data_IF_816578407142
#
_entry.id   IF_816578407142
#
_cell.length_a   1.000
_cell.length_b   1.000
_cell.length_c   1.000
_cell.angle_alpha   90.00
_cell.angle_beta   90.00
_cell.angle_gamma   90.00
#
_symmetry.space_group_name_H-M   'P 1'
#
loop_
_entity.id
_entity.type
_entity.pdbx_description
1 polymer ?
#
# COMPACT_ATOMS: atom_id res chain seq x y z
N UNK A 1 -48.70 11.30 -56.63
CA UNK A 1 -49.33 9.60 -55.23
C UNK A 1 -48.45 10.37 -54.25
N UNK A 2 -48.91 10.32 -53.04
CA UNK A 2 -48.58 11.17 -51.68
C UNK A 2 -47.38 11.33 -51.47
N UNK A 3 -47.33 12.64 -51.04
CA UNK A 3 -47.94 13.16 -49.72
C UNK A 3 -46.66 12.98 -48.83
N UNK A 4 -46.23 14.49 -48.23
CA UNK A 4 -46.24 14.95 -46.59
C UNK A 4 -44.56 14.37 -46.19
N UNK A 5 -44.11 14.63 -45.19
CA UNK A 5 -43.98 16.48 -44.56
C UNK A 5 -42.56 16.12 -43.55
N UNK A 6 -42.11 17.09 -43.54
CA UNK A 6 -41.13 17.75 -42.04
C UNK A 6 -40.16 16.76 -41.30
N UNK A 7 -39.00 17.08 -41.11
CA UNK A 7 -38.67 17.50 -39.96
C UNK A 7 -37.63 17.48 -39.42
N UNK A 8 -36.99 18.82 -39.39
CA UNK A 8 -35.45 19.41 -38.64
C UNK A 8 -35.81 18.71 -37.23
N UNK A 9 -34.03 18.23 -37.13
CA UNK A 9 -34.02 18.16 -35.45
C UNK A 9 -32.51 18.25 -34.84
N UNK A 10 -31.91 18.82 -35.02
CA UNK A 10 -30.58 19.33 -34.34
C UNK A 10 -29.91 18.06 -33.87
N UNK A 11 -28.48 17.92 -34.28
CA UNK A 11 -27.84 17.06 -33.60
C UNK A 11 -25.99 17.74 -32.70
N UNK A 12 -26.41 18.45 -31.81
CA UNK A 12 -25.24 19.42 -31.19
C UNK A 12 -23.75 18.58 -31.87
N UNK A 13 -22.93 19.40 -31.97
CA UNK A 13 -21.69 20.05 -31.82
C UNK A 13 -20.88 19.96 -30.55
N UNK A 14 -20.42 18.36 -30.45
CA UNK A 14 -19.71 18.24 -29.31
C UNK A 14 -18.28 18.63 -28.80
N UNK A 15 -17.93 20.09 -28.26
CA UNK A 15 -16.68 20.70 -28.53
C UNK A 15 -15.73 19.78 -28.27
N UNK A 16 -14.36 20.52 -28.88
CA UNK A 16 -12.83 19.79 -27.88
C UNK A 16 -12.58 20.86 -27.07
N UNK A 17 -12.84 19.63 -25.75
CA UNK A 17 -12.49 20.07 -24.37
C UNK A 17 -10.75 19.57 -24.78
N UNK A 18 -9.89 20.23 -25.13
CA UNK A 18 -8.83 20.79 -24.29
C UNK A 18 -8.37 20.44 -23.41
N UNK A 19 -8.21 19.43 -22.24
CA UNK A 19 -8.11 19.36 -20.99
C UNK A 19 -6.80 20.15 -20.93
N UNK A 20 -6.53 21.49 -20.60
CA UNK A 20 -5.76 22.68 -20.25
C UNK A 20 -4.73 21.72 -18.97
N UNK A 21 -3.26 21.46 -19.01
CA UNK A 21 -3.09 20.89 -17.73
C UNK A 21 -2.70 21.99 -16.86
N UNK A 22 -3.98 21.44 -16.22
CA UNK A 22 -4.09 22.65 -14.80
C UNK A 22 -2.06 22.38 -13.84
N UNK A 23 -1.10 23.16 -14.18
CA UNK A 23 -0.20 22.93 -12.81
C UNK A 23 -0.44 23.00 -11.85
N UNK A 24 -0.45 21.63 -11.00
CA UNK A 24 -1.20 21.83 -9.61
C UNK A 24 0.09 22.82 -8.73
N UNK A 25 -0.32 23.86 -7.71
CA UNK A 25 0.24 25.08 -7.54
C UNK A 25 1.35 24.12 -6.22
N UNK A 26 1.34 22.96 -5.81
CA UNK A 26 2.44 22.25 -5.19
C UNK A 26 3.06 21.22 -5.34
N UNK A 27 3.57 21.14 -6.56
CA UNK A 27 4.60 20.11 -7.32
C UNK A 27 3.80 18.87 -6.73
N UNK A 28 2.83 18.40 -5.73
CA UNK A 28 1.83 17.14 -4.97
C UNK A 28 2.44 16.12 -6.24
N UNK A 29 3.17 14.97 -7.06
CA UNK A 29 2.82 14.23 -7.54
C UNK A 29 1.88 13.26 -6.54
N UNK A 30 0.46 13.60 -6.95
CA UNK A 30 -0.52 12.61 -6.32
C UNK A 30 -0.41 10.97 -6.81
N UNK A 31 0.47 10.09 -6.24
CA UNK A 31 0.93 9.04 -6.17
C UNK A 31 -0.27 8.43 -6.53
N UNK A 32 -0.29 7.39 -7.66
CA UNK A 32 -1.35 6.58 -8.25
C UNK A 32 -2.15 5.84 -7.62
N UNK A 33 -3.55 5.87 -7.35
CA UNK A 33 -4.38 5.30 -6.20
C UNK A 33 -4.14 3.63 -6.43
N UNK A 34 -3.91 3.00 -5.58
CA UNK A 34 -3.56 1.65 -5.53
C UNK A 34 -2.31 0.70 -5.30
N UNK A 35 -1.06 1.31 -5.12
CA UNK A 35 -0.17 0.57 -4.77
C UNK A 35 0.51 2.04 -3.92
N UNK A 36 0.27 2.09 -2.60
CA UNK A 36 1.18 2.31 -1.89
C UNK A 36 2.38 1.92 -1.25
N UNK A 37 3.76 1.90 -1.80
CA UNK A 37 4.43 0.99 -1.06
C UNK A 37 4.60 0.94 0.31
N UNK A 38 5.25 -0.13 1.22
CA UNK A 38 5.56 -0.19 2.24
C UNK A 38 6.23 1.23 2.55
N UNK A 39 7.35 1.26 2.06
CA UNK A 39 8.72 2.61 1.99
C UNK A 39 7.84 3.96 2.26
N UNK A 40 6.51 3.80 1.19
CA UNK A 40 6.11 5.48 1.28
C UNK A 40 5.27 5.55 2.33
N UNK A 41 4.57 4.68 2.97
CA UNK A 41 3.45 4.74 4.46
C UNK A 41 4.83 4.88 5.28
N UNK A 42 5.96 3.73 5.08
CA UNK A 42 6.60 4.71 6.50
C UNK A 42 7.51 5.85 6.30
N UNK A 43 7.38 6.38 4.94
CA UNK A 43 8.16 8.13 5.46
C UNK A 43 6.85 8.61 6.15
N UNK A 44 5.61 8.80 5.92
CA UNK A 44 4.37 9.13 6.14
C UNK A 44 4.12 9.61 7.34
N UNK A 45 4.59 8.01 8.18
CA UNK A 45 4.08 8.09 9.95
C UNK A 45 5.72 8.59 10.07
N UNK A 46 6.75 8.55 9.33
CA UNK A 46 7.78 9.03 10.67
C UNK A 46 7.63 10.77 10.24
N UNK A 47 7.10 11.29 9.57
CA UNK A 47 7.25 12.62 9.07
C UNK A 47 5.96 13.23 10.60
N UNK A 48 4.88 11.94 10.25
CA UNK A 48 3.88 12.18 11.48
C UNK A 48 4.12 12.21 13.17
N UNK A 49 5.15 11.34 12.94
CA UNK A 49 5.73 11.35 14.49
C UNK A 49 7.03 12.18 14.35
N UNK A 50 7.19 12.83 13.97
CA UNK A 50 8.49 13.63 13.83
C UNK A 50 7.86 15.27 13.86
N UNK A 51 6.53 15.54 14.16
CA UNK A 51 5.94 16.49 14.05
C UNK A 51 6.09 17.32 12.19
N UNK A 52 6.81 17.11 11.73
CA UNK A 52 6.94 17.68 10.40
C UNK A 52 5.43 17.74 9.30
N UNK A 53 4.86 16.85 9.53
CA UNK A 53 3.72 16.90 9.01
C UNK A 53 2.12 16.97 9.49
N UNK A 54 0.94 17.52 9.79
CA UNK A 54 -0.17 16.81 10.24
C UNK A 54 -0.88 15.80 9.27
N UNK A 55 -1.83 14.97 9.80
CA UNK A 55 -2.63 14.12 9.51
C UNK A 55 -2.97 14.40 8.41
N UNK A 56 -4.19 15.69 8.15
CA UNK A 56 -4.53 15.92 6.70
C UNK A 56 -3.66 16.80 5.41
N UNK A 57 -2.15 16.93 6.10
CA UNK A 57 -1.31 17.35 4.99
C UNK A 57 -0.95 15.73 4.56
N UNK A 58 -0.40 15.00 4.97
CA UNK A 58 -0.34 13.42 4.45
C UNK A 58 -1.37 13.32 3.97
N UNK A 59 -2.55 12.98 4.73
CA UNK A 59 -3.97 12.77 3.74
C UNK A 59 -3.84 13.19 2.31
N UNK A 60 -3.62 14.59 2.24
CA UNK A 60 -3.73 15.22 1.03
C UNK A 60 -2.60 15.10 0.29
N UNK A 61 -1.63 14.97 0.14
CA UNK A 61 -0.39 14.23 -0.51
C UNK A 61 -0.53 12.69 -0.64
N UNK A 62 -0.70 11.94 -0.03
CA UNK A 62 -1.45 10.60 -0.33
C UNK A 62 -2.81 10.16 -1.16
N UNK A 63 -3.59 11.45 -1.47
CA UNK A 63 -4.86 11.29 -1.90
C UNK A 63 -5.58 10.32 -0.87
N UNK A 64 -5.44 10.20 0.46
CA UNK A 64 -6.24 9.41 1.46
C UNK A 64 -7.01 9.36 2.18
N UNK A 65 -7.74 9.25 2.60
CA UNK A 65 -8.82 9.84 3.94
C UNK A 65 -7.73 10.15 5.50
N UNK A 66 -8.28 10.79 5.87
CA UNK A 66 -7.03 11.05 7.64
C UNK A 66 -7.44 9.63 7.75
N UNK A 67 -8.22 9.16 8.42
CA UNK A 67 -8.41 8.01 8.91
C UNK A 67 -7.89 6.56 8.59
N UNK A 68 -7.59 6.95 7.24
CA UNK A 68 -6.39 5.42 6.92
C UNK A 68 -5.06 6.25 7.47
N UNK A 69 -4.25 7.56 7.62
CA UNK A 69 -3.10 7.60 8.00
C UNK A 69 -3.06 7.23 9.08
N UNK A 70 -4.03 7.81 10.14
CA UNK A 70 -4.21 7.16 11.67
C UNK A 70 -4.03 5.80 11.62
N UNK A 71 -4.71 4.65 10.90
CA UNK A 71 -4.04 3.63 10.72
C UNK A 71 -2.90 2.63 10.70
N UNK A 72 -2.30 3.79 9.73
CA UNK A 72 -0.74 3.61 9.35
C UNK A 72 -0.26 3.86 10.87
N UNK A 73 -0.50 4.78 11.66
CA UNK A 73 0.39 5.20 13.08
C UNK A 73 -0.05 4.34 13.56
N UNK A 74 -1.16 3.72 13.93
CA UNK A 74 -1.63 2.70 14.91
C UNK A 74 -0.28 1.43 14.31
N UNK A 75 -0.78 1.05 13.38
CA UNK A 75 0.35 0.03 12.65
C UNK A 75 1.69 -0.15 12.93
N UNK A 76 2.02 1.16 12.87
CA UNK A 76 3.68 1.59 13.16
C UNK A 76 3.74 1.70 14.56
N UNK A 77 2.62 2.05 15.58
CA UNK A 77 3.30 2.34 17.01
C UNK A 77 3.05 0.80 17.43
N UNK A 78 2.45 -0.04 17.38
CA UNK A 78 2.34 -1.33 17.87
C UNK A 78 3.53 -2.28 16.91
N UNK A 79 3.87 -2.17 15.89
CA UNK A 79 5.13 -2.40 15.15
C UNK A 79 6.23 -2.33 16.34
N UNK A 80 6.70 -0.98 16.13
CA UNK A 80 7.34 -0.69 17.54
C UNK A 80 7.51 -0.89 18.51
N UNK A 81 6.27 -1.06 19.21
CA UNK A 81 5.96 -1.49 20.68
C UNK A 81 6.49 -3.20 20.69
N UNK A 82 6.00 -3.60 19.94
CA UNK A 82 6.29 -4.99 19.62
C UNK A 82 8.10 -5.67 19.07
N UNK A 83 9.04 -4.16 18.38
CA UNK A 83 10.00 -4.54 18.43
C UNK A 83 11.40 -3.95 19.66
N UNK A 84 10.78 -3.16 20.57
CA UNK A 84 11.01 -2.58 21.75
C UNK A 84 10.81 -3.91 22.65
N UNK A 85 9.84 -4.52 22.18
CA UNK A 85 9.25 -5.71 23.52
C UNK A 85 10.67 -6.88 23.44
N UNK A 86 10.47 -6.91 21.93
CA UNK A 86 11.62 -7.98 21.30
C UNK A 86 13.05 -7.17 21.35
N UNK A 87 13.72 -6.63 22.75
CA UNK A 87 15.13 -6.68 22.25
C UNK A 87 16.18 -7.46 21.78
N UNK A 88 16.64 -7.21 20.36
CA UNK A 88 17.35 -7.45 19.75
C UNK A 88 17.40 -9.23 19.41
N UNK A 89 16.33 -9.61 19.79
CA UNK A 89 16.43 -11.17 19.69
C UNK A 89 15.20 -11.69 18.67
N UNK A 90 15.39 -12.47 17.85
CA UNK A 90 14.69 -13.48 17.24
C UNK A 90 12.79 -13.49 17.54
N UNK A 91 12.23 -13.23 16.61
CA UNK A 91 10.46 -13.20 17.62
C UNK A 91 10.11 -13.92 17.51
N UNK A 92 8.96 -14.40 17.97
CA UNK A 92 8.36 -15.89 18.33
C UNK A 92 8.09 -16.53 17.76
N UNK A 93 7.69 -16.06 16.83
CA UNK A 93 7.28 -16.54 14.82
C UNK A 93 8.64 -17.42 14.11
N UNK A 94 9.66 -16.06 14.16
CA UNK A 94 10.73 -16.76 13.75
C UNK A 94 11.59 -18.10 14.31
N UNK A 95 12.06 -17.82 16.34
CA UNK A 95 12.06 -19.52 17.01
C UNK A 95 11.18 -20.56 16.37
N UNK A 96 9.87 -20.25 16.43
CA UNK A 96 9.23 -21.38 16.15
C UNK A 96 9.32 -22.04 14.58
N UNK A 97 9.67 -21.15 13.64
CA UNK A 97 10.25 -21.74 12.05
C UNK A 97 11.53 -22.37 12.48
N UNK A 98 12.52 -21.93 13.37
CA UNK A 98 13.57 -22.16 13.26
C UNK A 98 13.31 -23.58 13.74
N UNK A 99 12.82 -23.62 14.65
CA UNK A 99 12.57 -25.51 15.59
C UNK A 99 12.12 -25.73 14.57
N UNK A 100 11.23 -25.93 14.20
CA UNK A 100 10.56 -26.35 13.06
C UNK A 100 11.33 -26.73 11.78
N UNK A 101 12.20 -25.75 10.96
CA UNK A 101 13.09 -26.06 10.16
C UNK A 101 14.11 -26.95 10.50
N UNK A 102 14.33 -26.81 12.00
CA UNK A 102 15.33 -28.20 12.71
C UNK A 102 15.02 -29.39 12.69
N UNK A 103 13.61 -29.52 13.05
CA UNK A 103 13.10 -30.90 13.19
C UNK A 103 13.10 -31.20 11.38
N UNK A 104 12.82 -30.75 10.69
CA UNK A 104 12.24 -30.85 9.52
C UNK A 104 14.03 -31.69 8.97
N UNK A 105 14.73 -30.89 9.02
CA UNK A 105 16.26 -31.16 8.37
C UNK A 105 16.51 -32.69 9.18
N UNK A 106 16.45 -32.61 9.92
CA UNK A 106 16.91 -34.16 11.00
C UNK A 106 16.18 -35.04 10.27
N UNK A 107 14.89 -34.86 10.39
CA UNK A 107 13.88 -36.14 9.37
C UNK A 107 14.03 -36.19 8.29
N UNK A 108 14.96 -35.40 7.60
CA UNK A 108 15.33 -35.27 6.28
C UNK A 108 16.45 -36.38 6.08
N UNK A 109 17.52 -35.99 7.27
CA UNK A 109 18.58 -36.66 7.12
C UNK A 109 18.73 -38.23 7.29
N UNK A 110 17.65 -38.17 8.46
CA UNK A 110 17.12 -39.50 8.92
C UNK A 110 16.84 -40.63 8.21
N UNK A 111 16.01 -39.78 7.08
CA UNK A 111 15.23 -40.66 5.97
C UNK A 111 16.40 -40.91 4.71
N UNK A 112 17.14 -39.85 4.46
CA UNK A 112 18.34 -40.19 3.32
C UNK A 112 18.97 -41.27 4.19
N UNK A 113 19.47 -41.12 5.24
CA UNK A 113 20.71 -42.40 5.77
C UNK A 113 19.63 -43.63 5.64
N UNK A 114 18.42 -43.93 5.69
CA UNK A 114 17.52 -45.03 5.53
C UNK A 114 17.53 -45.69 4.13
N UNK A 115 17.76 -44.55 3.14
CA UNK A 115 17.28 -44.96 1.65
C UNK A 115 18.95 -45.29 1.31
N UNK A 116 19.95 -44.64 1.95
CA UNK A 116 21.28 -45.07 1.59
C UNK A 116 21.71 -46.36 2.27
N UNK A 117 20.93 -47.02 2.99
CA UNK A 117 21.27 -48.52 3.25
C UNK A 117 20.43 -49.46 3.09
N UNK A 118 19.83 -48.71 2.24
CA UNK A 118 19.07 -50.04 1.19
C UNK A 118 19.65 -49.99 -0.38
#
# INVERSE_FOLDING_TARGET
>A
MDERLAVEAMGVAGSRAQRSGAKDPAGVRRGRPGRRSVDERTVAVVELLSGKATVDQVAFRFGVHPKTVERWREVALEGIEHSMRQGSGKSKRERELERKLKALERAFTDLAIRHELV
#
